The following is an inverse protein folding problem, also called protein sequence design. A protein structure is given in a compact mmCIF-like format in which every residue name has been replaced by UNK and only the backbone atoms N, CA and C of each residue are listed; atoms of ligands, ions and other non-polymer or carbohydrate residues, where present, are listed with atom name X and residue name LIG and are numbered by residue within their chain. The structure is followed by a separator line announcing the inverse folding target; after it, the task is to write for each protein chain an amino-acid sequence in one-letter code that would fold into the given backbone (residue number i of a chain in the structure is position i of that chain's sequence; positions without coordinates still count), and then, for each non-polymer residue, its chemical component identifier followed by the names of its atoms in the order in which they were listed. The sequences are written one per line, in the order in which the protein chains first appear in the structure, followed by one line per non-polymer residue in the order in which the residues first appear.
data_IF_854217450593
#
_entry.id   IF_854217450593
#
_cell.length_a   1.000
_cell.length_b   1.000
_cell.length_c   1.000
_cell.angle_alpha   90.00
_cell.angle_beta   90.00
_cell.angle_gamma   90.00
#
_symmetry.space_group_name_H-M   'P 1'
#
loop_
_entity.id
_entity.type
_entity.pdbx_description
1 polymer ?
#
# COMPACT_ATOMS: atom_id res chain seq x y z
N UNK A 1 5.34 19.98 10.85
CA UNK A 1 4.24 18.99 10.58
C UNK A 1 5.09 17.69 10.08
N UNK A 2 4.51 16.54 10.93
CA UNK A 2 4.99 15.60 10.49
C UNK A 2 4.83 14.99 8.98
N UNK A 3 5.32 14.71 8.59
CA UNK A 3 5.20 13.69 7.30
C UNK A 3 5.44 12.56 7.66
N UNK A 4 4.79 11.33 7.10
CA UNK A 4 5.35 10.00 7.35
C UNK A 4 5.85 9.71 5.97
N UNK A 5 6.89 8.78 6.30
CA UNK A 5 7.22 7.81 5.08
C UNK A 5 7.12 6.43 5.00
N UNK A 6 6.78 5.98 4.53
CA UNK A 6 6.43 4.36 4.52
C UNK A 6 7.06 3.68 3.08
N UNK A 7 7.27 2.19 3.24
CA UNK A 7 7.39 1.19 2.12
C UNK A 7 6.58 -0.19 2.14
N UNK A 8 6.06 -0.44 1.30
CA UNK A 8 5.81 -1.80 1.30
C UNK A 8 6.32 -2.21 -0.02
N UNK A 9 7.05 -3.45 0.43
CA UNK A 9 7.95 -4.05 -0.39
C UNK A 9 7.98 -5.83 -0.11
N UNK A 10 8.28 -6.25 -1.60
CA UNK A 10 8.88 -7.77 -1.71
C UNK A 10 9.83 -8.15 -1.95
N UNK A 11 10.46 -9.31 -1.90
CA UNK A 11 11.71 -9.37 -2.12
C UNK A 11 12.02 -10.65 -2.92
N UNK A 12 12.43 -10.08 -3.91
CA UNK A 12 12.42 -11.60 -4.72
C UNK A 12 13.14 -12.53 -4.51
N UNK A 13 13.00 -14.15 -4.65
CA UNK A 13 13.71 -15.47 -3.87
C UNK A 13 13.24 -15.41 -2.36
N UNK A 14 13.82 -16.07 -1.72
CA UNK A 14 13.40 -17.11 -0.51
C UNK A 14 14.73 -17.29 0.46
N UNK A 15 14.46 -17.57 1.96
CA UNK A 15 15.70 -17.58 2.38
C UNK A 15 16.58 -16.95 2.64
N UNK A 16 17.67 -16.92 3.25
CA UNK A 16 18.78 -16.59 4.09
C UNK A 16 19.47 -14.90 3.45
N UNK A 17 19.29 -15.01 2.17
CA UNK A 17 19.91 -13.88 1.15
C UNK A 17 18.80 -13.05 0.86
N UNK A 18 17.71 -13.38 0.41
CA UNK A 18 16.83 -12.40 0.59
C UNK A 18 16.58 -11.91 2.05
N UNK A 19 16.72 -12.00 3.04
CA UNK A 19 16.26 -11.67 4.25
C UNK A 19 17.10 -10.67 4.29
N UNK A 20 18.82 -11.01 4.12
CA UNK A 20 19.68 -9.55 4.09
C UNK A 20 19.67 -8.87 2.86
N UNK A 21 18.55 -8.92 2.43
CA UNK A 21 18.50 -7.80 0.82
C UNK A 21 17.35 -7.10 1.45
N UNK A 22 16.28 -7.81 2.28
CA UNK A 22 15.35 -7.04 2.98
C UNK A 22 15.74 -6.15 4.06
N UNK A 23 16.95 -6.40 4.80
CA UNK A 23 17.52 -5.97 6.23
C UNK A 23 18.28 -4.53 5.19
N UNK A 24 18.85 -4.56 4.41
CA UNK A 24 19.46 -3.90 3.66
C UNK A 24 18.90 -2.77 2.95
N UNK A 25 18.00 -2.94 2.02
CA UNK A 25 16.64 -1.96 1.57
C UNK A 25 15.93 -1.86 2.79
N UNK A 26 15.32 -1.93 3.94
CA UNK A 26 14.72 -0.90 5.14
C UNK A 26 15.53 -0.59 5.52
N UNK A 27 16.71 -0.97 5.85
CA UNK A 27 17.74 -0.05 6.84
C UNK A 27 18.21 1.24 5.74
N UNK A 28 18.55 1.87 4.42
CA UNK A 28 18.68 2.27 4.00
C UNK A 28 17.42 3.37 3.67
N UNK A 29 16.30 2.65 3.43
CA UNK A 29 15.41 3.10 3.23
C UNK A 29 14.65 4.33 4.58
N UNK A 30 14.90 3.49 5.69
CA UNK A 30 14.69 4.05 7.37
C UNK A 30 15.78 5.59 7.47
N UNK A 31 17.07 5.09 6.63
CA UNK A 31 18.15 6.40 7.35
C UNK A 31 18.11 7.09 6.70
N UNK A 32 17.66 7.50 4.65
CA UNK A 32 17.04 8.17 4.42
C UNK A 32 15.98 8.94 4.75
N UNK A 33 14.93 8.48 5.08
CA UNK A 33 13.73 8.84 5.23
C UNK A 33 14.11 9.43 6.67
N UNK A 34 14.56 9.27 7.69
CA UNK A 34 14.62 9.74 8.84
C UNK A 34 15.52 11.12 8.80
N UNK A 35 16.19 11.48 7.53
CA UNK A 35 17.21 12.45 7.09
C UNK A 35 16.09 13.00 6.62
N UNK A 36 14.81 13.10 5.95
CA UNK A 36 13.65 13.98 5.80
C UNK A 36 14.03 14.33 4.23
N UNK A 37 14.62 13.75 3.66
CA UNK A 37 15.08 13.82 2.35
C UNK A 37 13.87 13.68 1.40
N UNK A 38 13.66 14.06 -0.33
CA UNK A 38 12.57 14.28 -1.19
C UNK A 38 12.92 12.62 -0.87
N UNK A 39 11.09 12.38 -1.22
CA UNK A 39 11.12 10.80 -1.56
C UNK A 39 11.98 10.19 -2.66
N UNK A 40 12.16 11.13 -4.00
CA UNK A 40 13.05 10.11 -5.14
C UNK A 40 14.81 10.43 -4.52
N UNK A 41 14.67 11.28 -4.12
CA UNK A 41 16.10 11.06 -3.62
C UNK A 41 16.87 9.46 -2.75
N UNK A 42 15.51 9.74 -1.61
CA UNK A 42 15.54 8.22 -0.66
C UNK A 42 15.04 6.71 -1.90
N UNK A 43 14.06 7.11 -3.22
CA UNK A 43 14.22 5.80 -3.87
C UNK A 43 15.38 5.67 -4.93
N UNK A 44 16.53 6.75 -4.88
CA UNK A 44 17.61 6.56 -5.69
C UNK A 44 18.62 6.16 -4.94
N UNK A 45 18.88 6.82 -3.39
CA UNK A 45 19.30 6.31 -2.82
C UNK A 45 19.65 5.06 -2.85
N UNK A 46 18.51 4.37 -2.35
CA UNK A 46 17.72 2.43 -2.27
C UNK A 46 18.64 1.80 -3.17
N UNK A 47 17.97 2.25 -4.32
CA UNK A 47 18.03 1.57 -5.37
C UNK A 47 19.68 1.19 -6.20
N UNK A 48 20.36 2.01 -5.39
CA UNK A 48 22.24 2.13 -5.57
C UNK A 48 23.05 1.61 -4.80
N UNK A 49 22.58 1.63 -4.10
CA UNK A 49 22.92 0.94 -2.59
C UNK A 49 22.66 -0.40 -2.77
N UNK A 50 21.27 -0.93 -3.15
CA UNK A 50 21.17 -2.23 -3.23
C UNK A 50 21.59 -2.67 -4.50
N UNK A 51 22.25 -2.19 -5.57
CA UNK A 51 22.89 -2.54 -6.77
C UNK A 51 24.64 -2.49 -6.29
N UNK A 52 25.00 -1.48 -5.18
CA UNK A 52 26.64 -2.07 -4.86
C UNK A 52 26.64 -3.38 -3.89
N UNK A 53 25.41 -3.96 -4.11
CA UNK A 53 25.30 -5.26 -2.81
C UNK A 53 26.17 -6.23 -3.49
N UNK A 54 25.57 -5.95 -5.17
CA UNK A 54 26.23 -7.31 -5.88
C UNK A 54 25.41 -8.50 -5.48
N UNK A 55 24.30 -8.83 -5.40
CA UNK A 55 23.27 -10.00 -5.01
C UNK A 55 22.91 -10.08 -6.42
N UNK A 56 23.31 -11.11 -6.87
CA UNK A 56 23.02 -11.10 -8.36
C UNK A 56 21.72 -11.85 -8.22
N UNK A 57 20.91 -11.02 -9.39
CA UNK A 57 19.32 -12.08 -10.01
C UNK A 57 18.21 -11.82 -8.59
N UNK A 58 18.95 -10.90 -7.63
CA UNK A 58 17.98 -10.42 -6.93
C UNK A 58 17.42 -8.48 -7.41
N UNK A 59 16.39 -8.62 -6.69
CA UNK A 59 15.71 -7.67 -6.83
C UNK A 59 14.46 -7.31 -5.95
N UNK A 60 13.49 -5.90 -5.60
CA UNK A 60 12.56 -5.51 -4.73
C UNK A 60 11.61 -4.91 -5.11
N UNK A 61 10.89 -5.74 -5.51
CA UNK A 61 9.21 -4.54 -5.77
C UNK A 61 8.97 -3.71 -4.86
N UNK A 62 8.57 -2.51 -4.87
CA UNK A 62 8.55 -1.53 -3.95
C UNK A 62 7.72 -0.22 -4.25
N UNK A 63 6.40 -0.13 -3.32
CA UNK A 63 5.62 1.39 -3.30
C UNK A 63 6.58 1.69 -2.02
N UNK A 64 7.16 3.10 -2.58
CA UNK A 64 7.55 4.32 -1.62
C UNK A 64 6.83 5.30 -1.52
N UNK A 65 6.54 5.59 -0.05
CA UNK A 65 5.04 7.07 0.10
C UNK A 65 6.07 7.52 1.25
N UNK A 66 5.04 9.40 1.06
CA UNK A 66 5.37 10.09 1.49
C UNK A 66 3.94 11.06 1.94
N UNK A 67 3.90 10.58 3.28
CA UNK A 67 1.63 11.01 3.39
C UNK A 67 2.07 12.25 4.45
N UNK A 68 1.14 13.22 4.28
CA UNK A 68 1.27 14.00 4.99
C UNK A 68 -0.42 14.42 5.52
N UNK A 69 -0.54 14.27 7.06
CA UNK A 69 -1.54 13.63 7.71
C UNK A 69 -2.50 15.47 8.11
N UNK A 70 -2.07 16.25 7.46
CA UNK A 70 -2.64 17.72 7.80
C UNK A 70 -3.31 18.07 6.34
N UNK A 71 -2.89 18.18 5.32
CA UNK A 71 -3.03 17.80 4.35
C UNK A 71 -4.46 16.90 3.64
N UNK A 72 -3.80 15.58 3.92
CA UNK A 72 -4.09 14.44 3.07
C UNK A 72 -3.58 14.02 1.90
N UNK A 73 -2.42 14.76 1.56
CA UNK A 73 -1.23 14.35 0.16
C UNK A 73 -0.88 13.80 0.57
N UNK A 74 -0.93 12.64 -0.51
CA UNK A 74 0.36 11.16 -0.54
C UNK A 74 0.75 11.34 -1.62
N UNK A 75 2.29 11.36 -1.43
CA UNK A 75 3.47 11.37 -2.91
C UNK A 75 4.04 10.17 -2.41
N UNK A 76 4.11 9.41 -3.54
CA UNK A 76 4.56 7.87 -3.78
C UNK A 76 5.08 7.31 -4.90
N UNK A 77 5.94 6.58 -5.06
CA UNK A 77 6.76 5.89 -5.98
C UNK A 77 6.30 4.61 -6.32
N UNK A 78 6.15 3.76 -7.12
CA UNK A 78 5.58 2.49 -7.58
C UNK A 78 6.68 2.09 -7.93
N UNK A 79 7.49 1.13 -7.56
CA UNK A 79 8.96 0.40 -8.00
C UNK A 79 8.97 -1.14 -8.48
N UNK A 80 8.29 -1.67 -9.69
CA UNK A 80 7.83 -2.77 -10.04
C UNK A 80 7.04 -3.40 -9.58
N UNK A 81 6.40 -2.69 -8.53
CA UNK A 81 5.55 -3.35 -7.14
C UNK A 81 3.96 -3.50 -8.05
N UNK A 82 2.85 -4.39 -7.39
CA UNK A 82 1.68 -4.36 -7.84
C UNK A 82 0.90 -3.46 -7.87
N UNK A 83 -0.11 -3.53 -8.85
CA UNK A 83 -0.77 -2.02 -9.12
C UNK A 83 -1.70 -1.54 -7.91
N UNK A 84 -1.14 -0.11 -7.67
CA UNK A 84 -1.84 0.57 -6.41
C UNK A 84 -3.18 1.06 -6.58
N UNK A 85 -4.13 0.25 -5.87
CA UNK A 85 -5.61 0.44 -5.89
C UNK A 85 -5.78 1.67 -5.13
N UNK A 86 -6.42 2.69 -5.68
CA UNK A 86 -7.10 4.02 -5.28
C UNK A 86 -8.65 3.33 -5.42
N UNK A 87 -9.44 4.08 -4.27
CA UNK A 87 -11.03 3.53 -4.14
C UNK A 87 -11.77 5.07 -3.61
N UNK A 88 -12.80 5.49 -3.82
CA UNK A 88 -13.58 6.67 -3.35
C UNK A 88 -14.84 6.14 -2.29
N UNK A 89 -15.60 6.87 -1.73
CA UNK A 89 -16.71 6.50 -0.78
C UNK A 89 -17.89 5.32 -1.63
N UNK A 90 -17.59 5.90 -3.41
CA UNK A 90 -19.04 5.37 -4.10
C UNK A 90 -18.23 4.19 -4.65
N UNK A 91 -17.05 3.63 -3.97
CA UNK A 91 -16.66 2.52 -4.71
C UNK A 91 -16.14 2.05 -6.24
N UNK A 92 -15.67 3.58 -6.79
CA UNK A 92 -15.12 3.82 -7.77
C UNK A 92 -13.82 3.69 -7.86
N UNK A 93 -13.14 2.47 -8.70
CA UNK A 93 -11.80 1.86 -8.55
C UNK A 93 -10.91 2.44 -9.79
N UNK A 94 -9.60 2.68 -9.34
CA UNK A 94 -8.70 3.40 -9.89
C UNK A 94 -7.41 2.41 -10.23
N UNK A 95 -6.68 1.79 -10.89
CA UNK A 95 -5.43 1.26 -10.82
C UNK A 95 -4.36 1.94 -10.73
N UNK A 96 -2.93 2.13 -10.16
CA UNK A 96 -2.08 2.95 -11.05
C UNK A 96 -0.91 1.96 -10.82
N UNK A 97 -0.77 2.31 -12.14
CA UNK A 97 0.82 0.78 -12.20
C UNK A 97 1.88 1.90 -11.92
N UNK A 98 3.20 0.85 -11.91
CA UNK A 98 4.62 1.03 -11.76
C UNK A 98 4.85 2.15 -12.70
N UNK A 99 5.83 3.13 -12.17
CA UNK A 99 6.31 3.89 -13.31
C UNK A 99 7.79 3.29 -13.47
N UNK A 100 8.62 3.01 -12.46
CA UNK A 100 9.91 2.01 -12.22
C UNK A 100 10.11 0.47 -12.53
N UNK A 101 11.20 0.30 -12.99
CA UNK A 101 11.56 -1.05 -12.80
C UNK A 101 12.03 -1.43 -11.47
N UNK A 102 11.84 -2.57 -10.51
CA UNK A 102 11.71 -3.41 -9.75
C UNK A 102 13.51 -2.73 -9.07
N UNK A 103 13.36 -2.19 -7.78
CA UNK A 103 14.78 -2.05 -6.98
C UNK A 103 16.17 -3.10 -7.64
N UNK A 104 16.86 -2.89 -7.93
CA UNK A 104 18.36 -3.33 -7.89
C UNK A 104 18.19 -4.05 -9.41
N UNK A 105 17.34 -3.57 -10.31
CA UNK A 105 17.58 -4.74 -11.51
C UNK A 105 18.29 -3.53 -12.03
N UNK A 106 18.23 -1.93 -12.53
CA UNK A 106 19.01 -0.87 -12.88
C UNK A 106 19.59 -0.07 -12.09
N UNK A 107 21.02 0.40 -12.59
CA UNK A 107 21.73 1.60 -11.87
C UNK A 107 20.37 3.23 -12.12
N UNK A 108 19.99 4.16 -11.32
CA UNK A 108 20.00 4.84 -11.78
C UNK A 108 21.50 5.80 -11.50
N UNK A 109 21.66 6.24 -13.28
CA UNK A 109 22.55 7.34 -13.07
C UNK A 109 22.38 8.77 -12.67
N UNK A 110 21.05 9.39 -11.92
CA UNK A 110 20.85 10.79 -12.03
C UNK A 110 19.35 10.55 -11.12
N UNK A 111 19.42 11.29 -9.99
CA UNK A 111 18.21 11.59 -8.91
C UNK A 111 16.63 11.75 -10.16
N UNK A 112 17.23 12.30 -11.07
CA UNK A 112 16.00 13.07 -11.72
C UNK A 112 15.00 11.89 -12.66
N UNK A 113 15.42 10.13 -13.37
CA UNK A 113 15.41 9.95 -13.47
C UNK A 113 14.18 8.76 -12.05
N UNK A 114 14.28 9.36 -11.24
CA UNK A 114 13.23 8.99 -10.32
C UNK A 114 11.87 10.21 -10.35
N UNK A 115 11.07 9.68 -10.78
CA UNK A 115 9.71 10.58 -10.36
C UNK A 115 8.87 10.59 -9.85
N UNK A 116 8.24 11.16 -8.82
CA UNK A 116 7.13 10.55 -7.82
C UNK A 116 5.91 11.04 -8.53
N UNK A 117 4.98 10.94 -7.69
CA UNK A 117 3.35 10.92 -8.17
C UNK A 117 2.34 11.47 -6.79
N UNK A 118 2.13 12.66 -6.90
CA UNK A 118 1.53 13.73 -5.97
C UNK A 118 -0.10 13.34 -5.82
N UNK A 119 -1.04 12.92 -4.85
CA UNK A 119 -2.67 12.89 -5.11
C UNK A 119 -2.65 13.19 -3.56
N UNK A 120 -3.96 13.74 -3.67
CA UNK A 120 -5.06 14.17 -2.29
C UNK A 120 -6.04 13.09 -2.23
N UNK A 121 -5.94 12.43 -0.95
CA UNK A 121 -6.47 11.16 -0.71
C UNK A 121 -7.65 11.16 0.35
N UNK A 122 -8.06 12.56 0.38
CA UNK A 122 -9.37 13.16 0.88
C UNK A 122 -10.22 12.07 0.16
N UNK A 123 -11.19 11.44 0.94
CA UNK A 123 -12.30 10.56 0.40
C UNK A 123 -12.35 9.69 -0.39
N UNK A 124 -10.93 9.17 -0.46
CA UNK A 124 -10.62 7.85 -1.57
C UNK A 124 -9.55 7.38 0.16
N UNK A 125 -9.30 5.96 -0.73
CA UNK A 125 -8.61 5.02 0.27
C UNK A 125 -7.81 4.52 -1.09
N UNK A 126 -6.12 4.62 -0.42
CA UNK A 126 -5.31 3.97 -1.06
C UNK A 126 -4.80 2.84 -0.39
N UNK A 127 -4.70 1.47 -1.71
CA UNK A 127 -4.62 0.51 -0.78
C UNK A 127 -3.22 -0.17 -1.90
N UNK A 128 -2.04 -1.12 -1.19
CA UNK A 128 -1.03 -1.71 -1.66
C UNK A 128 -1.08 -3.36 -0.98
N UNK A 129 -0.41 -4.07 -2.15
CA UNK A 129 -0.40 -5.25 -1.51
C UNK A 129 0.72 -6.08 -2.15
N UNK A 130 0.75 -7.39 -1.55
CA UNK A 130 1.76 -7.83 -2.38
C UNK A 130 1.27 -9.23 -3.03
N UNK A 131 2.33 -9.92 -4.41
CA UNK A 131 1.28 -10.85 -5.19
C UNK A 131 1.09 -12.09 -3.67
N UNK A 132 1.05 -11.87 -3.01
CA UNK A 132 1.05 -13.04 -2.17
C UNK A 132 -0.81 -12.75 -1.78
N UNK A 133 -1.40 -11.95 -1.75
CA UNK A 133 -2.63 -11.79 -1.16
C UNK A 133 -3.24 -12.03 -3.02
N UNK A 134 -2.88 -11.68 -4.23
CA UNK A 134 -3.65 -12.04 -5.30
C UNK A 134 -3.50 -13.86 -5.78
N UNK A 135 -2.12 -14.18 -5.29
CA UNK A 135 -1.98 -15.94 -5.42
C UNK A 135 -2.63 -16.55 -4.01
N UNK A 136 -3.07 -15.89 -3.05
CA UNK A 136 -3.83 -16.26 -2.23
C UNK A 136 -4.82 -17.73 -2.60
N UNK A 137 -5.68 -18.00 -1.69
CA UNK A 137 -6.55 -19.03 -2.00
C UNK A 137 -7.31 -18.89 -1.31
N UNK A 138 -8.80 -19.07 -1.68
CA UNK A 138 -10.24 -18.95 -1.31
C UNK A 138 -10.64 -20.14 -0.37
N UNK A 139 -11.04 -20.11 0.60
CA UNK A 139 -11.69 -21.66 1.38
C UNK A 139 -11.93 -22.74 0.20
N UNK A 140 -12.79 -22.23 -0.74
CA UNK A 140 -12.79 -23.18 -1.42
C UNK A 140 -12.03 -23.89 -2.58
N UNK A 141 -10.46 -23.31 -2.39
CA UNK A 141 -9.10 -23.51 -3.00
C UNK A 141 -9.33 -23.08 -4.38
N UNK A 142 -10.37 -21.71 -4.51
CA UNK A 142 -9.89 -20.92 -6.05
C UNK A 142 -8.97 -19.95 -5.16
N UNK A 143 -7.82 -19.49 -6.28
CA UNK A 143 -7.09 -18.42 -6.38
C UNK A 143 -8.20 -17.12 -5.99
N UNK A 144 -7.95 -16.03 -5.09
CA UNK A 144 -8.37 -14.39 -4.60
C UNK A 144 -8.26 -13.82 -5.59
N UNK A 145 -7.41 -14.00 -6.66
CA UNK A 145 -7.10 -13.35 -8.12
C UNK A 145 -6.95 -11.74 -7.96
N UNK A 146 -7.14 -11.37 -9.00
CA UNK A 146 -6.43 -9.78 -9.03
C UNK A 146 -7.57 -8.77 -8.31
N UNK A 147 -9.26 -9.36 -9.02
CA UNK A 147 -9.89 -8.81 -8.39
C UNK A 147 -10.96 -9.25 -7.34
N UNK A 148 -9.87 -9.68 -6.30
CA UNK A 148 -10.25 -10.00 -5.03
C UNK A 148 -10.59 -9.21 -4.22
N UNK A 149 -9.63 -7.79 -4.08
CA UNK A 149 -9.57 -7.19 -2.95
C UNK A 149 -10.74 -6.14 -3.53
N UNK A 150 -10.90 -5.69 -4.94
CA UNK A 150 -11.97 -5.15 -5.31
C UNK A 150 -13.51 -6.15 -4.47
N UNK A 151 -13.62 -7.35 -4.93
CA UNK A 151 -14.90 -7.87 -4.25
C UNK A 151 -14.92 -7.48 -3.01
N UNK A 152 -13.77 -7.64 -2.22
CA UNK A 152 -13.74 -7.27 -0.27
C UNK A 152 -14.76 -6.17 -0.56
N UNK A 153 -14.08 -5.32 -1.24
CA UNK A 153 -14.35 -3.76 -1.38
C UNK A 153 -16.34 -3.56 -1.48
N UNK A 154 -16.10 -4.15 -2.39
CA UNK A 154 -17.97 -3.94 -2.92
C UNK A 154 -18.93 -4.21 -2.10
N UNK A 155 -18.30 -5.90 -0.82
CA UNK A 155 -19.27 -6.36 -0.26
C UNK A 155 -19.24 -5.41 1.11
N UNK A 156 -18.58 -4.69 1.42
CA UNK A 156 -18.27 -4.09 2.66
C UNK A 156 -18.86 -2.57 2.48
N UNK A 157 -19.61 -2.71 3.86
CA UNK A 157 -20.92 -1.84 4.15
C UNK A 157 -20.37 0.13 4.08
N UNK A 158 -19.67 -0.46 5.15
CA UNK A 158 -18.37 0.51 5.95
C UNK A 158 -17.04 0.43 5.43
N UNK A 159 -16.00 1.25 5.42
CA UNK A 159 -14.77 0.71 5.06
C UNK A 159 -13.50 1.53 5.78
N UNK A 160 -12.85 1.16 7.04
CA UNK A 160 -12.08 1.39 7.39
C UNK A 160 -10.73 0.55 6.78
N UNK A 161 -9.79 1.33 7.23
CA UNK A 161 -8.56 0.65 6.30
C UNK A 161 -8.28 -0.12 7.69
N UNK A 162 -8.66 -0.87 8.72
CA UNK A 162 -8.13 -1.32 9.20
C UNK A 162 -9.12 -2.73 9.17
N UNK A 163 -10.46 -2.48 9.27
CA UNK A 163 -11.15 -3.25 8.62
C UNK A 163 -10.92 -4.17 7.40
N UNK A 164 -10.65 -3.05 6.17
CA UNK A 164 -10.54 -3.70 4.89
C UNK A 164 -9.00 -4.76 5.18
N UNK A 165 -8.40 -4.41 6.13
CA UNK A 165 -7.55 -5.48 6.09
C UNK A 165 -7.28 -6.48 6.34
N UNK A 166 -7.96 -6.39 7.76
CA UNK A 166 -8.65 -7.44 8.28
C UNK A 166 -9.88 -8.70 7.62
N UNK A 167 -10.92 -7.82 6.87
CA UNK A 167 -11.79 -8.30 5.69
C UNK A 167 -10.44 -9.44 4.71
N UNK A 168 -10.20 -8.71 4.30
CA UNK A 168 -8.58 -9.10 3.03
C UNK A 168 -7.88 -10.45 3.56
N UNK A 169 -7.44 -10.29 4.82
CA UNK A 169 -6.56 -11.51 4.97
C UNK A 169 -7.30 -12.59 6.27
N UNK A 170 -8.53 -12.28 6.28
CA UNK A 170 -9.25 -13.53 7.02
C UNK A 170 -10.47 -13.93 5.69
N UNK A 171 -10.30 -13.60 4.68
CA UNK A 171 -11.01 -13.94 3.59
C UNK A 171 -9.73 -15.12 2.48
N UNK A 172 -8.92 -15.42 3.06
CA UNK A 172 -7.42 -15.96 2.26
C UNK A 172 -7.53 -16.94 3.16
N UNK A 173 -7.76 -18.65 2.62
CA UNK A 173 -7.69 -19.43 3.56
C UNK A 173 -5.71 -19.95 3.80
N UNK A 174 -5.75 -19.66 5.26
CA UNK A 174 -4.33 -19.88 5.68
C UNK A 174 -3.62 -21.44 5.94
N UNK A 175 -5.06 -22.45 5.86
CA UNK A 175 -4.71 -24.10 6.09
C UNK A 175 -4.16 -24.83 5.21
N UNK A 176 -3.70 -23.78 4.07
CA UNK A 176 -3.36 -24.40 2.59
C UNK A 176 -2.00 -24.74 3.61
N UNK A 177 -1.36 -26.21 3.23
CA UNK A 177 0.11 -26.76 3.24
C UNK A 177 1.32 -25.79 2.63
N UNK A 178 0.85 -24.84 1.13
CA UNK A 178 1.56 -24.38 -0.02
C UNK A 178 1.26 -23.03 0.12
N UNK A 179 1.28 -22.42 1.32
CA UNK A 179 1.27 -20.65 0.89
C UNK A 179 2.62 -20.15 0.11
N UNK A 180 2.32 -19.83 -1.28
CA UNK A 180 3.00 -19.23 -2.01
C UNK A 180 4.00 -18.55 -2.01
N UNK A 181 3.52 -17.66 -0.93
CA UNK A 181 4.58 -16.41 -0.76
C UNK A 181 3.94 -15.39 1.16
N UNK A 182 4.34 -14.40 1.09
CA UNK A 182 3.89 -13.44 2.42
C UNK A 182 2.77 -13.02 2.17
N UNK A 183 1.95 -12.65 2.56
CA UNK A 183 1.17 -12.34 2.31
C UNK A 183 0.89 -10.66 3.33
N UNK A 184 0.98 -9.31 2.78
CA UNK A 184 1.39 -7.94 3.29
C UNK A 184 0.29 -7.03 2.11
N UNK A 185 -0.71 -6.69 3.06
CA UNK A 185 -1.66 -5.72 2.87
C UNK A 185 -1.86 -4.54 3.57
N UNK A 186 -1.64 -3.59 2.76
CA UNK A 186 -1.60 -1.32 3.75
C UNK A 186 -2.48 -1.21 3.03
N UNK A 187 -3.64 -0.47 3.77
CA UNK A 187 -4.49 0.47 3.38
C UNK A 187 -4.38 1.99 4.30
N UNK A 188 -4.40 3.00 3.51
CA UNK A 188 -4.32 4.03 3.95
C UNK A 188 -5.82 5.23 3.45
N UNK A 189 -5.98 5.49 4.32
CA UNK A 189 -6.97 6.69 3.78
C UNK A 189 -6.86 8.38 4.93
N UNK A 190 -7.51 9.49 3.97
CA UNK A 190 -7.66 10.60 5.35
C UNK A 190 -9.02 11.11 5.39
N UNK A 191 -9.52 11.20 6.79
CA UNK A 191 -10.59 11.54 7.69
C UNK A 191 -9.71 12.87 7.81
N UNK A 192 -11.06 14.07 7.45
CA UNK A 192 -10.06 15.50 8.32
C UNK A 192 -10.65 14.89 9.87
N UNK A 193 -9.38 15.55 10.44
CA UNK A 193 -9.99 15.42 11.95
C UNK A 193 -11.26 16.36 12.42
N UNK A 194 -11.12 17.49 11.77
CA UNK A 194 -12.62 18.62 11.76
C UNK A 194 -14.07 17.88 11.65
N UNK A 195 -13.92 16.93 10.75
CA UNK A 195 -15.24 16.00 10.51
C UNK A 195 -15.26 14.86 11.78
N UNK A 196 -14.56 14.53 11.76
CA UNK A 196 -14.48 13.30 12.97
C UNK A 196 -15.06 13.97 13.81
N UNK A 197 -14.58 14.92 14.34
CA UNK A 197 -14.85 15.99 15.68
C UNK A 197 -16.78 16.31 15.68
N UNK A 198 -16.89 16.52 14.37
CA UNK A 198 -18.75 16.76 13.60
C UNK A 198 -19.02 15.79 13.99
N UNK A 199 -18.80 14.59 13.58
CA UNK A 199 -19.96 13.59 13.53
C UNK A 199 -20.14 13.10 15.25
N UNK A 200 -18.16 12.91 15.80
CA UNK A 200 -18.52 12.69 17.33
C UNK A 200 -19.92 13.15 17.95
N UNK A 201 -19.79 14.94 17.88
CA UNK A 201 -20.96 15.96 18.41
C UNK A 201 -21.96 15.54 17.77
N UNK A 202 -22.57 15.13 16.71
CA UNK A 202 -23.95 14.78 16.37
C UNK A 202 -24.63 13.99 17.11
N UNK A 203 -25.98 14.14 17.65
CA UNK A 203 -26.92 13.05 18.77
C UNK A 203 -27.19 12.55 17.65
N UNK A 204 -27.34 10.93 18.20
CA UNK A 204 -27.73 9.96 17.29
C UNK A 204 -28.86 10.53 16.26
N UNK A 205 -30.10 10.11 15.49
CA UNK A 205 -30.50 10.10 14.75
C UNK A 205 -32.09 9.99 15.60
N UNK A 206 -32.76 11.04 15.44
CA UNK A 206 -33.92 11.31 16.20
C UNK A 206 -35.07 10.17 15.48
N UNK A 207 -35.75 9.21 16.60
CA UNK A 207 -36.33 8.02 16.05
C UNK A 207 -37.88 8.57 14.96
N UNK A 208 -38.02 9.73 14.54
CA UNK A 208 -38.53 10.62 13.73
C UNK A 208 -37.97 10.35 12.20
N UNK A 209 -36.37 10.05 12.00
CA UNK A 209 -35.12 10.39 10.87
C UNK A 209 -35.77 9.16 10.09
N UNK A 210 -35.88 8.23 10.71
CA UNK A 210 -36.32 6.73 10.26
C UNK A 210 -37.44 6.48 9.51
N UNK A 211 -38.37 7.31 9.67
CA UNK A 211 -39.94 6.88 9.00
C UNK A 211 -39.71 7.43 7.79
N UNK A 212 -38.64 8.38 6.87
CA UNK A 212 -38.96 8.74 5.44
C UNK A 212 -37.99 7.86 4.37
N UNK A 213 -37.26 6.79 4.91
CA UNK A 213 -36.59 6.05 4.22
C UNK A 213 -37.39 4.94 4.16
N UNK A 214 -38.58 4.59 4.00
CA UNK A 214 -39.53 3.75 3.86
C UNK A 214 -40.89 4.19 2.93
N UNK A 215 -40.26 4.62 2.17
CA UNK A 215 -41.39 5.29 0.72
C UNK A 215 -40.87 4.97 -0.36
#
# INVERSE_FOLDING_TARGET
PEEYYFTLADVSGKGVKAGMYMAKASSIFRTLSNLKFPLERVVFGVNNEIIEAKFKGMFVTAVFGKFNPKTGDLTFINAGHESIMLFDKSKKFEFIQSDLPPIGIMKYFAESMVKSNTINIKDKTFVVYTDGVTEGYLPNGEEFGAEGVENVVKEMETITPKDLVEKVTSTLNWGIPKLRDDITCMAINFDNPNEIEKKKKRPPPSKEDKKDEIK
#
